data_IF_664997082304
#
_entry.id   IF_664997082304
#
_cell.length_a   1.000
_cell.length_b   1.000
_cell.length_c   1.000
_cell.angle_alpha   90.00
_cell.angle_beta   90.00
_cell.angle_gamma   90.00
#
_symmetry.space_group_name_H-M   'P 1'
#
loop_
_entity.id
_entity.type
_entity.pdbx_description
1 polymer ?
#
# COMPACT_ATOMS: atom_id res chain seq x y z
N UNK A 1 2.91 -25.68 2.15
CA UNK A 1 3.22 -24.45 1.88
C UNK A 1 1.74 -23.62 1.17
N UNK A 2 1.18 -22.60 1.77
CA UNK A 2 0.23 -22.28 1.05
C UNK A 2 0.49 -21.02 -0.04
N UNK A 3 -0.15 -21.24 -1.24
CA UNK A 3 0.54 -20.01 -1.87
C UNK A 3 -0.52 -18.97 -1.66
N UNK A 4 -0.26 -17.71 -2.19
CA UNK A 4 -0.62 -16.32 -1.85
C UNK A 4 -2.05 -16.39 -2.24
N UNK A 5 -2.44 -17.20 -3.43
CA UNK A 5 -3.95 -17.16 -3.93
C UNK A 5 -4.83 -18.26 -3.00
N UNK A 6 -4.41 -19.34 -2.01
CA UNK A 6 -5.16 -19.93 -1.55
C UNK A 6 -5.23 -19.13 -0.07
N UNK A 7 -4.14 -18.60 0.38
CA UNK A 7 -4.57 -17.28 1.48
C UNK A 7 -5.44 -16.55 1.05
N UNK A 8 -5.49 -15.84 0.50
CA UNK A 8 -6.35 -14.62 -0.01
C UNK A 8 -7.80 -15.57 -0.36
N UNK A 9 -7.94 -16.39 -0.58
CA UNK A 9 -9.08 -17.25 -1.19
C UNK A 9 -10.09 -17.58 0.50
N UNK A 10 -8.75 -18.22 1.41
CA UNK A 10 -9.33 -18.35 2.60
C UNK A 10 -9.82 -17.04 3.45
N UNK A 11 -9.19 -16.04 3.40
CA UNK A 11 -9.57 -14.58 3.91
C UNK A 11 -10.08 -14.10 3.58
N UNK A 12 -11.11 -14.69 2.44
CA UNK A 12 -12.62 -13.68 1.64
C UNK A 12 -13.71 -14.96 2.02
N UNK A 13 -13.47 -15.85 2.89
CA UNK A 13 -14.39 -16.50 3.94
C UNK A 13 -14.79 -16.52 4.81
N UNK A 14 -13.73 -15.67 5.45
CA UNK A 14 -14.08 -14.86 7.22
C UNK A 14 -14.86 -14.44 7.03
N UNK A 15 -15.70 -13.68 8.22
CA UNK A 15 -16.34 -12.73 8.74
C UNK A 15 -15.47 -11.57 8.85
N UNK A 16 -16.07 -10.57 9.25
CA UNK A 16 -15.61 -8.93 9.01
C UNK A 16 -14.82 -8.75 10.38
N UNK A 17 -15.06 -9.47 11.61
CA UNK A 17 -14.02 -9.37 12.84
C UNK A 17 -13.12 -9.81 12.73
N UNK A 18 -13.26 -11.77 12.12
CA UNK A 18 -12.38 -12.69 11.96
C UNK A 18 -11.19 -11.77 10.78
N UNK A 19 -11.49 -11.44 9.56
CA UNK A 19 -10.64 -10.58 9.02
C UNK A 19 -9.88 -9.06 9.56
N UNK A 20 -10.68 -8.59 10.56
CA UNK A 20 -10.23 -7.35 11.31
C UNK A 20 -8.59 -7.78 12.36
N UNK A 21 -9.28 -9.52 13.08
CA UNK A 21 -8.13 -9.97 13.55
C UNK A 21 -7.26 -10.52 13.05
N UNK A 22 -7.12 -10.75 11.64
CA UNK A 22 -6.12 -11.28 10.96
C UNK A 22 -5.27 -10.14 10.44
N UNK A 23 -5.83 -8.83 10.29
CA UNK A 23 -5.06 -7.96 9.94
C UNK A 23 -4.02 -7.39 10.96
N UNK A 24 -4.68 -7.55 11.97
CA UNK A 24 -3.99 -6.82 13.40
C UNK A 24 -2.88 -7.73 13.84
N UNK A 25 -3.07 -9.25 13.45
CA UNK A 25 -2.14 -9.93 13.65
C UNK A 25 -0.87 -10.15 12.89
N UNK A 26 -1.46 -10.02 11.12
CA UNK A 26 -0.28 -9.57 10.15
C UNK A 26 0.82 -8.52 10.50
N UNK A 27 0.04 -6.60 10.82
CA UNK A 27 0.59 -5.73 11.05
C UNK A 27 1.41 -6.04 12.65
N UNK A 28 1.12 -6.51 13.15
CA UNK A 28 2.09 -7.11 14.12
C UNK A 28 3.24 -7.42 14.27
N UNK A 29 2.95 -8.63 13.10
CA UNK A 29 4.39 -9.41 12.56
C UNK A 29 5.14 -8.64 11.67
N UNK A 30 5.11 -7.52 11.40
CA UNK A 30 5.95 -6.73 10.32
C UNK A 30 6.32 -5.36 11.14
N UNK A 31 6.96 -5.27 12.01
CA UNK A 31 7.62 -4.24 12.69
C UNK A 31 8.21 -3.10 11.66
N UNK A 32 8.21 -3.43 10.05
CA UNK A 32 8.58 -2.02 9.64
C UNK A 32 7.61 -2.60 8.46
N UNK A 33 6.16 -2.55 8.68
CA UNK A 33 4.63 -2.59 7.39
C UNK A 33 4.80 -0.91 7.42
N UNK A 34 4.49 -0.35 6.24
CA UNK A 34 4.75 0.94 5.85
C UNK A 34 3.28 1.66 6.41
N UNK A 35 3.87 2.41 7.47
CA UNK A 35 3.06 2.98 8.23
C UNK A 35 2.82 4.68 7.53
N UNK A 36 2.55 4.74 6.31
CA UNK A 36 2.29 5.90 4.73
C UNK A 36 4.34 6.28 4.64
N UNK A 37 3.67 7.48 4.58
CA UNK A 37 5.33 8.19 4.43
C UNK A 37 5.54 8.83 5.78
N UNK A 38 5.90 8.86 6.29
CA UNK A 38 7.06 9.70 7.34
C UNK A 38 7.10 10.72 6.64
N UNK A 39 7.27 12.21 8.10
CA UNK A 39 7.67 13.30 7.76
C UNK A 39 9.41 13.42 6.79
N UNK A 40 10.08 12.58 6.78
CA UNK A 40 10.88 12.63 6.35
C UNK A 40 10.78 12.39 4.40
N UNK A 41 10.64 11.11 4.25
CA UNK A 41 9.94 11.37 3.31
C UNK A 41 9.30 11.93 2.32
N UNK A 42 7.95 13.05 3.08
CA UNK A 42 7.18 13.88 2.74
C UNK A 42 7.86 14.98 2.42
N UNK A 43 9.10 15.52 3.34
CA UNK A 43 9.52 16.47 2.87
C UNK A 43 10.65 16.23 1.48
N UNK A 44 11.41 14.83 1.55
CA UNK A 44 12.29 14.39 0.74
C UNK A 44 11.69 14.89 -1.34
N UNK A 45 10.41 13.98 -1.52
CA UNK A 45 9.74 14.11 -2.04
C UNK A 45 9.29 15.62 -2.93
N UNK A 46 8.86 16.56 -1.78
CA UNK A 46 8.61 18.10 -2.11
C UNK A 46 10.06 18.27 -2.50
N UNK A 47 10.99 18.29 -1.87
CA UNK A 47 12.40 18.83 -2.81
C UNK A 47 12.20 18.20 -4.16
N UNK A 48 12.71 16.78 -4.28
CA UNK A 48 12.58 16.23 -5.41
C UNK A 48 11.60 16.86 -6.84
N UNK A 49 10.42 17.36 -6.14
CA UNK A 49 9.62 17.93 -6.74
C UNK A 49 9.85 19.41 -7.45
N UNK A 50 10.06 19.75 -6.27
CA UNK A 50 10.39 21.23 -6.34
C UNK A 50 11.77 21.85 -7.20
N UNK A 51 12.85 20.02 -7.58
CA UNK A 51 13.93 20.19 -8.52
C UNK A 51 13.58 20.08 -9.57
N UNK A 52 12.61 19.60 -9.93
CA UNK A 52 11.91 18.74 -11.30
C UNK A 52 12.55 17.68 -11.36
N UNK A 53 13.10 16.70 -10.59
CA UNK A 53 13.64 15.64 -10.63
C UNK A 53 13.00 14.72 -10.83
N UNK A 54 11.78 14.89 -10.70
CA UNK A 54 10.50 14.17 -11.14
C UNK A 54 9.39 14.99 -11.51
N UNK A 55 8.32 14.64 -11.86
CA UNK A 55 7.19 14.64 -12.79
C UNK A 55 6.30 14.49 -12.41
N UNK A 56 5.38 15.13 -11.38
CA UNK A 56 4.26 14.55 -11.17
C UNK A 56 3.04 14.28 -12.40
N UNK A 57 2.61 13.68 -12.05
CA UNK A 57 1.22 12.81 -12.69
C UNK A 57 0.29 13.81 -12.90
N UNK A 58 -0.16 14.44 -13.84
CA UNK A 58 -1.78 14.76 -13.89
C UNK A 58 -2.71 13.69 -13.53
N UNK A 59 -4.16 14.34 -12.93
CA UNK A 59 -5.19 13.27 -12.85
C UNK A 59 -5.50 12.52 -13.62
N UNK A 60 -5.41 12.80 -15.14
CA UNK A 60 -5.60 12.18 -16.22
C UNK A 60 -4.44 10.85 -16.17
N UNK A 61 -3.45 11.11 -15.93
CA UNK A 61 -2.31 10.11 -16.57
C UNK A 61 -2.11 9.18 -15.58
N UNK A 62 -2.52 9.90 -13.89
CA UNK A 62 -2.69 8.80 -12.61
C UNK A 62 -3.93 7.53 -13.26
N UNK A 63 -5.26 7.78 -13.27
CA UNK A 63 -6.10 7.00 -13.64
C UNK A 63 -5.48 6.44 -15.00
N UNK A 64 -5.17 7.02 -16.04
CA UNK A 64 -4.53 5.90 -17.21
C UNK A 64 -3.43 4.80 -16.69
N UNK A 65 -2.91 4.89 -15.83
CA UNK A 65 -1.55 4.11 -15.08
C UNK A 65 -2.98 3.19 -13.86
N UNK A 66 -3.43 3.57 -13.25
CA UNK A 66 -4.11 2.92 -12.49
C UNK A 66 -5.10 1.66 -13.01
N UNK A 67 -5.79 1.82 -14.45
CA UNK A 67 -6.74 1.49 -14.99
C UNK A 67 -6.29 0.27 -15.86
N UNK A 68 -4.87 -0.22 -15.81
CA UNK A 68 -3.89 -1.01 -16.82
C UNK A 68 -3.96 -2.58 -15.68
N UNK A 69 -5.04 -2.39 -14.56
CA UNK A 69 -5.43 -3.84 -14.00
C UNK A 69 -5.99 -4.55 -14.16
#
# INVERSE_FOLDING_TARGET
MSTLLEIQEAADHLTLEEREGLIAHLLAGMPSAPIGADDEEANRRDIEMDSGKVKPLSHAEFLAEIDRR
#
